data_IF_612948620234
#
_entry.id   IF_612948620234
#
_cell.length_a   1.000
_cell.length_b   1.000
_cell.length_c   1.000
_cell.angle_alpha   90.00
_cell.angle_beta   90.00
_cell.angle_gamma   90.00
#
_symmetry.space_group_name_H-M   'P 1'
#
loop_
_entity.id
_entity.type
_entity.pdbx_description
1 polymer ?
#
# COMPACT_ATOMS: atom_id res chain seq x y z
N UNK A 1 24.68 -26.05 20.04
CA UNK A 1 23.83 -25.17 19.92
C UNK A 1 22.50 -24.78 18.92
N UNK A 2 21.08 -24.43 19.88
CA UNK A 2 20.16 -25.34 20.09
C UNK A 2 19.60 -23.69 18.97
N UNK A 3 18.88 -24.17 17.92
CA UNK A 3 18.27 -23.07 16.41
C UNK A 3 16.97 -22.73 17.34
N UNK A 4 16.40 -23.32 18.10
CA UNK A 4 15.44 -22.91 18.87
C UNK A 4 15.66 -21.51 19.28
N UNK A 5 16.65 -21.63 20.08
CA UNK A 5 16.72 -20.27 21.49
C UNK A 5 17.20 -18.91 20.12
N UNK A 6 17.73 -19.15 19.21
CA UNK A 6 17.53 -18.32 17.69
C UNK A 6 16.59 -17.66 17.39
N UNK A 7 15.85 -18.93 16.83
CA UNK A 7 14.19 -18.46 16.63
C UNK A 7 13.49 -17.56 17.53
N UNK A 8 13.59 -18.00 18.97
CA UNK A 8 12.85 -17.07 20.10
C UNK A 8 13.48 -16.14 20.33
N UNK A 9 14.40 -15.70 20.22
CA UNK A 9 15.05 -14.66 20.42
C UNK A 9 14.92 -13.63 18.84
N UNK A 10 15.01 -13.87 18.16
CA UNK A 10 14.44 -13.39 16.79
C UNK A 10 13.08 -12.89 16.90
N UNK A 11 11.95 -14.00 17.08
CA UNK A 11 10.89 -13.51 17.28
C UNK A 11 10.20 -12.28 18.43
N UNK A 12 11.14 -12.40 19.34
CA UNK A 12 10.98 -11.27 20.09
C UNK A 12 12.01 -9.69 19.96
N UNK A 13 12.96 -9.81 19.38
CA UNK A 13 13.34 -8.50 18.22
C UNK A 13 12.65 -7.99 17.23
N UNK A 14 11.82 -9.01 17.00
CA UNK A 14 10.54 -8.41 15.92
C UNK A 14 9.74 -7.73 16.62
N UNK A 15 8.76 -8.17 17.43
CA UNK A 15 8.16 -7.63 18.54
C UNK A 15 8.40 -6.35 18.87
N UNK A 16 9.87 -5.92 19.99
CA UNK A 16 10.37 -5.05 19.92
C UNK A 16 10.36 -3.66 18.62
N UNK A 17 10.61 -4.01 17.90
CA UNK A 17 11.10 -3.59 16.39
C UNK A 17 9.32 -2.83 16.10
N UNK A 18 8.28 -4.09 16.46
CA UNK A 18 6.83 -3.85 15.35
C UNK A 18 6.41 -2.35 16.90
N UNK A 19 6.65 -2.56 18.37
CA UNK A 19 6.21 -1.62 19.11
C UNK A 19 7.09 -0.72 18.92
N UNK A 20 8.26 -0.54 18.71
CA UNK A 20 9.03 0.90 18.48
C UNK A 20 8.68 1.21 16.83
N UNK A 21 7.98 1.17 16.14
CA UNK A 21 7.50 1.43 14.84
C UNK A 21 6.48 2.49 15.23
N UNK A 22 6.65 3.77 14.86
CA UNK A 22 5.96 4.78 15.30
C UNK A 22 4.16 4.62 14.41
N UNK A 23 2.87 3.80 15.20
CA UNK A 23 1.87 4.09 14.74
C UNK A 23 1.14 5.32 13.93
N UNK A 24 0.88 5.16 12.47
CA UNK A 24 0.66 6.42 12.17
C UNK A 24 -0.44 7.41 12.56
N UNK A 25 -0.26 8.45 12.52
CA UNK A 25 -1.65 9.24 13.28
C UNK A 25 -3.12 8.94 11.99
N UNK A 26 -3.98 9.38 12.83
CA UNK A 26 -5.05 9.35 11.99
C UNK A 26 -5.32 10.17 10.85
N UNK A 27 -4.61 11.33 10.84
CA UNK A 27 -4.49 12.81 9.84
C UNK A 27 -3.31 12.06 9.25
N UNK A 28 -2.30 11.72 9.59
CA UNK A 28 -1.16 11.13 7.86
C UNK A 28 -1.86 10.18 7.32
N UNK A 29 -2.40 9.56 7.95
CA UNK A 29 -3.31 8.19 7.15
C UNK A 29 -4.07 8.71 5.94
N UNK A 30 -5.10 9.91 6.91
CA UNK A 30 -6.25 10.54 5.72
C UNK A 30 -5.46 11.24 4.73
N UNK A 31 -4.44 12.03 5.07
CA UNK A 31 -3.76 12.86 4.18
C UNK A 31 -3.02 12.14 2.87
N UNK A 32 -2.43 11.08 3.29
CA UNK A 32 -1.80 9.73 2.36
C UNK A 32 -3.00 9.72 1.51
N UNK A 33 -3.84 8.69 2.02
CA UNK A 33 -5.15 8.33 1.17
C UNK A 33 -5.73 9.12 0.50
N UNK A 34 -5.98 10.18 0.73
CA UNK A 34 -6.65 11.70 -0.17
C UNK A 34 -5.33 11.50 -1.55
N UNK A 35 -3.91 12.18 -1.22
CA UNK A 35 -3.22 11.83 -2.08
C UNK A 35 -2.77 10.70 -3.14
N UNK A 36 -2.95 9.60 -2.70
CA UNK A 36 -3.03 8.23 -3.42
C UNK A 36 -4.56 8.06 -3.97
N UNK A 37 -5.29 8.55 -3.43
CA UNK A 37 -7.03 8.34 -3.87
C UNK A 37 -6.86 9.39 -5.17
N UNK A 38 -6.37 10.38 -5.33
CA UNK A 38 -6.33 11.23 -6.50
C UNK A 38 -5.55 10.80 -7.11
N UNK A 39 -4.43 10.44 -6.99
CA UNK A 39 -3.54 9.50 -7.59
C UNK A 39 -4.04 8.33 -8.85
N UNK A 40 -4.74 7.91 -8.34
CA UNK A 40 -5.59 6.71 -8.80
C UNK A 40 -6.71 7.11 -9.85
N UNK A 41 -7.43 8.15 -9.07
CA UNK A 41 -8.76 8.40 -10.00
C UNK A 41 -8.31 8.98 -11.44
N UNK A 42 -6.75 10.16 -11.06
CA UNK A 42 -6.32 10.09 -12.21
C UNK A 42 -6.04 9.12 -13.62
N UNK A 43 -5.11 8.61 -12.84
CA UNK A 43 -4.84 6.99 -13.77
C UNK A 43 -5.95 6.31 -14.34
N UNK A 44 -6.88 6.40 -13.60
CA UNK A 44 -8.47 5.18 -13.87
C UNK A 44 -8.72 5.90 -15.11
N UNK A 45 -9.01 7.51 -14.79
CA UNK A 45 -9.93 8.35 -16.01
C UNK A 45 -9.10 8.14 -17.02
N UNK A 46 -7.63 8.69 -17.09
CA UNK A 46 -6.64 8.24 -18.49
C UNK A 46 -7.28 6.90 -18.91
N UNK A 47 -6.82 5.85 -18.41
CA UNK A 47 -7.19 4.54 -18.75
C UNK A 47 -8.55 4.23 -19.68
N UNK A 48 -9.59 4.89 -18.38
CA UNK A 48 -10.90 4.74 -18.97
C UNK A 48 -11.37 5.82 -20.31
N UNK A 49 -10.94 6.89 -20.56
CA UNK A 49 -10.81 7.44 -22.07
C UNK A 49 -10.68 6.80 -23.04
N UNK A 50 -9.12 6.28 -22.80
CA UNK A 50 -8.29 5.33 -23.41
C UNK A 50 -9.28 3.99 -24.30
N UNK A 51 -9.59 3.45 -22.88
CA UNK A 51 -11.30 2.35 -22.98
C UNK A 51 -12.14 2.95 -24.24
N UNK A 52 -12.96 3.94 -23.39
CA UNK A 52 -13.70 4.16 -24.29
C UNK A 52 -13.80 4.65 -25.30
N UNK A 53 -12.37 5.61 -25.93
CA UNK A 53 -12.02 6.08 -27.76
C UNK A 53 -11.92 4.56 -28.23
N UNK A 54 -11.03 3.90 -27.94
CA UNK A 54 -11.06 2.12 -28.41
C UNK A 54 -12.34 1.28 -28.88
N UNK A 55 -13.49 1.41 -27.45
CA UNK A 55 -14.57 0.77 -27.82
C UNK A 55 -15.15 1.36 -29.01
N UNK A 56 -15.51 2.96 -29.03
CA UNK A 56 -16.37 3.11 -30.29
C UNK A 56 -15.65 3.45 -31.18
N UNK A 57 -14.63 3.27 -31.22
CA UNK A 57 -13.56 2.77 -32.51
C UNK A 57 -13.93 1.16 -33.37
N UNK A 58 -14.77 0.50 -32.24
CA UNK A 58 -15.13 -0.61 -32.99
C UNK A 58 -13.61 -1.91 -32.84
N UNK A 59 -12.77 -1.65 -32.22
CA UNK A 59 -11.73 -2.67 -32.19
C UNK A 59 -11.67 -3.39 -31.40
N UNK A 60 -12.98 -3.45 -30.04
CA UNK A 60 -13.38 -4.54 -29.21
C UNK A 60 -14.95 -5.04 -29.57
#
# INVERSE_FOLDING_TARGET
MGVIQKLRQFLLQCNRILHISSKPDKNEIRQSAKITGIGIGIIGVIGFIIFLIFTFIGAV
#
